data_IF_757781967913
#
_entry.id   IF_757781967913
#
_cell.length_a   1.000
_cell.length_b   1.000
_cell.length_c   1.000
_cell.angle_alpha   90.00
_cell.angle_beta   90.00
_cell.angle_gamma   90.00
#
_symmetry.space_group_name_H-M   'P 1'
#
loop_
_entity.id
_entity.type
_entity.pdbx_description
1 polymer ?
#
# COMPACT_ATOMS: atom_id res chain seq x y z
N UNK A 1 29.71 -4.14 -16.04
CA UNK A 1 28.64 -4.99 -16.50
C UNK A 1 27.50 -3.64 -16.13
N UNK A 2 26.88 -3.71 -17.04
CA UNK A 2 25.74 -2.22 -17.93
C UNK A 2 24.42 -2.37 -16.84
N UNK A 3 24.45 -1.26 -15.66
CA UNK A 3 23.45 -1.55 -15.19
C UNK A 3 22.64 -0.69 -15.62
N UNK A 4 22.58 -0.48 -16.88
CA UNK A 4 21.25 -0.18 -18.14
C UNK A 4 20.25 -1.14 -18.42
N UNK A 5 21.28 -2.57 -18.23
CA UNK A 5 20.18 -3.85 -18.30
C UNK A 5 18.98 -3.72 -17.08
N UNK A 6 19.43 -3.56 -16.18
CA UNK A 6 18.45 -3.81 -14.66
C UNK A 6 17.25 -2.63 -14.78
N UNK A 7 17.95 -1.65 -15.13
CA UNK A 7 16.53 -0.16 -15.32
C UNK A 7 15.70 -0.62 -16.26
N UNK A 8 15.86 -1.34 -17.61
CA UNK A 8 15.29 -2.09 -18.70
C UNK A 8 14.36 -2.74 -17.96
N UNK A 9 14.14 -3.72 -16.85
CA UNK A 9 13.85 -4.84 -16.52
C UNK A 9 12.70 -3.79 -15.74
N UNK A 10 13.37 -3.00 -15.00
CA UNK A 10 12.01 -2.29 -13.90
C UNK A 10 10.69 -1.60 -15.07
N UNK A 11 11.49 -1.12 -15.62
CA UNK A 11 10.30 -0.17 -16.49
C UNK A 11 9.04 -1.50 -17.23
N UNK A 12 9.31 -2.27 -17.57
CA UNK A 12 8.24 -3.30 -17.86
C UNK A 12 7.48 -4.17 -16.78
N UNK A 13 7.72 -3.97 -15.88
CA UNK A 13 6.79 -3.95 -14.12
C UNK A 13 6.92 -2.45 -13.52
N UNK A 14 5.69 -1.84 -13.83
CA UNK A 14 5.40 -0.11 -13.38
C UNK A 14 5.07 -0.65 -11.37
N UNK A 15 6.01 -0.66 -10.92
CA UNK A 15 5.98 -1.15 -9.43
C UNK A 15 6.85 0.11 -8.47
N UNK A 16 5.93 0.60 -7.33
CA UNK A 16 6.05 1.56 -5.99
C UNK A 16 7.62 1.25 -5.25
N UNK A 17 7.89 1.56 -4.66
CA UNK A 17 9.22 1.43 -3.43
C UNK A 17 8.37 1.86 -2.58
N UNK A 18 7.49 0.58 -1.56
CA UNK A 18 7.04 1.25 -0.21
C UNK A 18 8.19 0.99 1.19
N UNK A 19 8.35 1.79 2.31
CA UNK A 19 9.54 1.51 3.04
C UNK A 19 8.08 1.12 4.01
N UNK A 20 8.50 0.26 5.16
CA UNK A 20 7.97 -0.64 6.01
C UNK A 20 7.44 0.11 7.43
N UNK A 21 8.67 1.01 7.35
CA UNK A 21 8.34 2.39 8.13
C UNK A 21 7.14 3.18 8.10
N UNK A 22 6.94 3.56 7.10
CA UNK A 22 5.94 4.12 6.61
C UNK A 22 4.71 3.53 7.01
N UNK A 23 4.33 2.12 6.21
CA UNK A 23 3.44 1.28 6.82
C UNK A 23 3.09 1.88 8.12
N UNK A 24 3.96 0.98 8.93
CA UNK A 24 4.10 0.84 10.32
C UNK A 24 3.31 2.05 10.90
N UNK A 25 3.86 3.50 10.27
CA UNK A 25 3.85 4.19 11.35
C UNK A 25 1.95 4.81 10.57
N UNK A 26 1.77 4.21 9.53
CA UNK A 26 0.04 4.41 9.15
C UNK A 26 -0.48 3.46 10.50
N UNK A 27 0.27 2.18 10.36
CA UNK A 27 -0.92 1.59 11.50
C UNK A 27 -1.15 2.05 12.62
N UNK A 28 0.03 2.73 13.23
CA UNK A 28 -0.07 3.13 14.24
C UNK A 28 -0.82 4.45 14.61
N UNK A 29 -1.46 5.07 13.51
CA UNK A 29 -1.83 6.58 13.38
C UNK A 29 -3.44 6.41 13.69
N UNK A 30 -4.03 6.25 15.03
CA UNK A 30 -5.57 6.28 15.29
C UNK A 30 -6.16 6.90 14.89
N UNK A 31 -6.03 8.08 13.78
CA UNK A 31 -6.75 9.36 13.19
C UNK A 31 -7.18 8.79 11.79
N UNK A 32 -6.25 7.81 11.20
CA UNK A 32 -6.96 7.85 9.50
C UNK A 32 -7.19 6.29 10.33
N UNK A 33 -8.37 6.46 9.76
CA UNK A 33 -9.75 5.34 9.48
C UNK A 33 -9.70 4.07 8.69
N UNK A 34 -9.89 2.79 8.81
CA UNK A 34 -10.14 1.86 8.38
C UNK A 34 -11.61 1.50 8.28
N UNK A 35 -11.79 0.63 7.26
CA UNK A 35 -13.36 0.05 7.29
C UNK A 35 -13.08 -1.48 6.95
N UNK A 36 -14.39 -1.92 6.79
CA UNK A 36 -14.04 -3.82 6.93
C UNK A 36 -13.58 -4.01 4.92
N UNK A 37 -13.66 -2.94 4.44
CA UNK A 37 -13.11 -2.79 2.77
C UNK A 37 -12.38 -2.61 2.78
N UNK A 38 -11.32 -1.72 3.62
CA UNK A 38 -9.97 -1.89 3.55
C UNK A 38 -8.70 -2.55 3.07
N UNK A 39 -8.94 -3.08 1.78
CA UNK A 39 -8.34 -4.26 1.37
C UNK A 39 -6.95 -3.82 0.82
N UNK A 40 -6.73 -2.40 0.13
CA UNK A 40 -5.71 -2.05 -0.01
C UNK A 40 -4.45 -1.92 1.34
N UNK A 41 -4.93 -1.35 2.14
CA UNK A 41 -4.43 -1.55 3.36
C UNK A 41 -4.23 -2.74 3.68
N UNK A 42 -4.78 -3.78 4.04
CA UNK A 42 -4.54 -4.70 4.20
C UNK A 42 -3.89 -5.98 3.80
N UNK A 43 -3.80 -6.36 2.45
CA UNK A 43 -3.16 -6.40 1.74
C UNK A 43 -1.62 -6.06 1.92
N UNK A 44 -1.33 -4.34 1.79
CA UNK A 44 0.08 -3.88 1.88
C UNK A 44 0.79 -4.40 3.13
N UNK A 45 -0.34 -4.38 4.32
CA UNK A 45 0.01 -5.07 5.32
C UNK A 45 0.72 -5.89 5.89
N UNK A 46 0.13 -6.94 4.76
CA UNK A 46 0.64 -8.89 4.81
C UNK A 46 1.86 -8.41 3.89
N UNK A 47 2.18 -7.82 2.53
CA UNK A 47 3.39 -7.16 2.25
C UNK A 47 4.43 -7.38 2.86
N UNK A 48 4.75 -6.15 3.61
CA UNK A 48 4.90 -5.65 4.77
C UNK A 48 6.04 -6.14 5.72
N UNK A 49 5.26 -6.91 5.86
CA UNK A 49 5.65 -8.88 7.01
C UNK A 49 6.75 -9.75 5.95
N UNK A 50 5.87 -9.94 4.63
CA UNK A 50 6.43 -11.06 3.98
C UNK A 50 7.74 -11.45 4.03
N UNK A 51 8.25 -12.09 3.81
CA UNK A 51 9.73 -12.46 4.11
C UNK A 51 10.72 -12.21 2.83
N UNK A 52 11.91 -11.88 2.89
CA UNK A 52 13.34 -11.75 1.39
C UNK A 52 13.30 -12.87 1.30
N UNK A 53 13.85 -13.47 2.29
CA UNK A 53 15.11 -15.25 2.31
C UNK A 53 14.31 -15.79 2.99
N UNK A 54 14.58 -16.85 3.20
CA UNK A 54 14.21 -17.98 3.75
C UNK A 54 14.65 -17.62 5.08
N UNK A 55 14.15 -17.83 6.34
CA UNK A 55 14.62 -17.57 7.41
C UNK A 55 13.87 -18.61 8.34
N UNK A 56 14.19 -18.97 9.70
CA UNK A 56 13.28 -19.21 10.94
C UNK A 56 12.87 -18.47 11.84
N UNK A 57 11.31 -18.95 12.05
CA UNK A 57 10.35 -17.98 13.04
C UNK A 57 10.27 -18.89 14.30
N UNK A 58 10.41 -18.42 15.36
CA UNK A 58 10.11 -18.92 16.85
C UNK A 58 9.40 -18.40 16.84
N UNK A 59 7.62 -19.62 16.71
CA UNK A 59 6.62 -19.13 17.56
C UNK A 59 5.89 -20.31 18.60
N UNK A 60 6.40 -20.00 19.90
CA UNK A 60 4.91 -21.02 20.91
C UNK A 60 6.13 -22.19 20.89
N UNK A 61 7.09 -22.18 20.68
CA UNK A 61 8.78 -22.77 21.70
C UNK A 61 8.79 -23.90 19.97
N UNK A 62 8.27 -23.79 18.95
CA UNK A 62 8.63 -24.07 17.86
C UNK A 62 9.05 -23.48 16.62
N UNK A 63 9.90 -23.91 16.17
CA UNK A 63 10.71 -22.95 15.06
C UNK A 63 9.80 -23.46 13.48
N UNK A 64 9.65 -22.51 12.50
CA UNK A 64 8.84 -22.46 11.35
C UNK A 64 9.54 -22.37 10.32
N UNK A 65 10.18 -22.81 9.14
CA UNK A 65 10.60 -22.15 8.18
C UNK A 65 9.48 -21.37 7.47
N UNK A 66 10.24 -20.18 7.09
CA UNK A 66 9.54 -18.59 6.35
C UNK A 66 10.37 -18.82 5.16
N UNK A 67 9.49 -19.48 3.89
CA UNK A 67 10.07 -18.56 2.49
C UNK A 67 9.73 -17.13 2.19
N UNK A 68 10.63 -16.79 1.17
CA UNK A 68 10.52 -15.35 0.65
C UNK A 68 8.46 -15.49 -0.05
N UNK A 69 8.53 -14.43 0.83
CA UNK A 69 6.81 -14.08 0.28
C UNK A 69 5.86 -14.65 1.16
N UNK A 70 6.44 -15.20 2.41
CA UNK A 70 5.75 -15.41 3.41
C UNK A 70 5.92 -15.25 4.59
N UNK A 71 5.32 -15.41 5.32
CA UNK A 71 5.39 -15.25 7.09
C UNK A 71 4.09 -15.76 7.78
N UNK A 72 4.73 -15.98 9.12
CA UNK A 72 3.54 -16.66 10.30
C UNK A 72 3.17 -15.69 11.08
N UNK A 73 2.21 -15.25 11.88
CA UNK A 73 1.98 -14.36 13.03
C UNK A 73 0.69 -15.31 13.87
N UNK A 74 0.37 -14.62 15.13
CA UNK A 74 -0.36 -15.14 16.21
C UNK A 74 -1.69 -14.38 15.23
N UNK A 75 -2.94 -14.88 15.16
CA UNK A 75 -4.34 -14.82 14.67
C UNK A 75 -5.15 -13.46 15.94
N UNK A 76 -3.67 -12.71 16.85
CA UNK A 76 -4.11 -11.90 17.70
C UNK A 76 -3.58 -10.58 17.07
N UNK A 77 -1.85 -11.27 16.80
CA UNK A 77 -1.20 -9.76 15.96
C UNK A 77 -2.00 -9.49 14.46
N UNK A 78 -2.17 -10.55 13.81
CA UNK A 78 -3.33 -10.12 12.69
C UNK A 78 -4.17 -9.49 12.71
N UNK A 79 -5.18 -9.08 14.20
CA UNK A 79 -6.17 -8.32 14.20
C UNK A 79 -5.54 -6.93 14.65
N UNK A 80 -4.30 -6.77 15.04
CA UNK A 80 -3.68 -5.98 15.59
C UNK A 80 -3.36 -4.59 14.31
N UNK A 81 -2.63 -5.25 13.29
CA UNK A 81 -2.18 -4.98 12.13
C UNK A 81 -3.83 -4.71 11.71
N UNK A 82 -4.54 -5.13 10.88
CA UNK A 82 -5.57 -4.94 10.55
C UNK A 82 -6.56 -4.05 11.22
N UNK A 83 -6.31 -4.02 12.51
CA UNK A 83 -7.44 -2.69 13.40
C UNK A 83 -8.09 -3.28 13.40
N UNK A 84 -8.83 -4.32 13.25
CA UNK A 84 -10.00 -4.95 13.62
C UNK A 84 -10.55 -5.83 15.24
N UNK A 85 -11.65 -5.46 15.32
CA UNK A 85 -12.06 -5.46 16.68
C UNK A 85 -12.09 -7.09 17.34
N UNK A 86 -11.95 -7.80 16.25
CA UNK A 86 -12.06 -9.23 16.70
C UNK A 86 -11.27 -10.14 15.67
N UNK A 87 -10.99 -10.92 16.14
CA UNK A 87 -9.85 -12.03 15.59
C UNK A 87 -10.53 -12.66 13.95
N UNK A 88 -11.96 -13.01 14.32
CA UNK A 88 -12.75 -14.04 13.30
C UNK A 88 -13.02 -12.68 11.66
N UNK A 89 -12.72 -11.24 12.38
CA UNK A 89 -12.81 -10.29 11.00
C UNK A 89 -11.72 -10.12 10.58
N UNK A 90 -10.41 -10.34 11.16
CA UNK A 90 -9.09 -10.66 10.58
C UNK A 90 -9.06 -11.60 9.50
N UNK A 91 -9.72 -13.14 10.19
CA UNK A 91 -9.69 -14.29 9.09
C UNK A 91 -10.35 -14.27 8.45
N UNK A 92 -11.22 -13.49 8.10
CA UNK A 92 -11.98 -12.96 7.25
C UNK A 92 -11.96 -12.21 6.14
N UNK A 93 -11.24 -10.94 6.35
CA UNK A 93 -9.99 -11.03 5.77
C UNK A 93 -9.32 -11.58 4.83
N UNK A 94 -8.53 -12.25 5.08
CA UNK A 94 -7.59 -13.70 4.54
C UNK A 94 -8.25 -14.40 3.90
N UNK A 95 -9.72 -14.47 4.23
CA UNK A 95 -10.32 -15.86 3.43
C UNK A 95 -11.07 -14.96 2.28
N UNK A 96 -11.37 -13.60 2.13
CA UNK A 96 -11.39 -12.94 0.84
C UNK A 96 -10.20 -12.33 -0.20
N UNK A 97 -9.36 -12.60 0.92
CA UNK A 97 -7.82 -12.13 -0.08
C UNK A 97 -7.91 -13.24 -0.96
N UNK A 98 -7.24 -14.68 0.05
CA UNK A 98 -7.43 -15.67 -1.33
C UNK A 98 -8.42 -16.20 -2.50
N UNK A 99 -9.62 -15.60 -1.87
CA UNK A 99 -10.84 -15.65 -3.12
C UNK A 99 -10.40 -14.97 -4.04
N UNK A 100 -9.74 -13.82 -4.04
CA UNK A 100 -9.40 -13.19 -5.52
C UNK A 100 -7.87 -13.24 -5.43
N UNK A 101 -6.99 -14.60 -5.04
CA UNK A 101 -5.87 -14.79 -4.98
C UNK A 101 -4.94 -14.02 -4.82
N UNK A 102 -5.03 -13.22 -3.97
CA UNK A 102 -4.05 -12.21 -3.94
C UNK A 102 -2.80 -13.09 -2.77
N UNK A 103 -3.24 -14.19 -1.83
CA UNK A 103 -2.33 -14.71 -0.80
C UNK A 103 -2.96 -16.17 -0.84
N UNK A 104 -2.27 -16.94 -0.21
CA UNK A 104 -2.69 -18.47 0.29
C UNK A 104 -2.26 -18.03 1.73
N UNK A 105 -3.12 -19.04 2.60
CA UNK A 105 -2.69 -19.21 4.14
C UNK A 105 -3.20 -20.25 4.49
N UNK A 106 -2.62 -20.67 5.31
CA UNK A 106 -3.23 -22.10 6.42
C UNK A 106 -3.24 -21.38 7.86
N UNK A 107 -4.18 -22.39 8.61
CA UNK A 107 -4.13 -22.17 9.85
C UNK A 107 -3.27 -23.06 10.79
N UNK A 108 -2.54 -22.91 11.49
CA UNK A 108 -1.76 -23.82 12.38
C UNK A 108 -2.08 -23.92 13.56
N UNK A 109 -2.08 -24.90 14.91
CA UNK A 109 -2.13 -24.88 16.62
C UNK A 109 -3.09 -24.10 16.53
N UNK A 110 -4.47 -25.56 16.18
CA UNK A 110 -5.72 -24.91 16.47
C UNK A 110 -6.33 -23.48 15.74
N UNK A 111 -5.53 -22.88 14.95
CA UNK A 111 -6.13 -21.54 14.78
C UNK A 111 -5.44 -20.42 15.20
N UNK A 112 -4.77 -20.83 16.53
CA UNK A 112 -4.03 -19.64 17.34
C UNK A 112 -2.85 -18.79 16.12
N UNK A 113 -2.70 -19.71 14.90
CA UNK A 113 -0.89 -19.27 14.46
C UNK A 113 -1.47 -19.40 12.59
N UNK A 114 -1.55 -18.31 11.60
CA UNK A 114 -1.74 -17.89 10.61
C UNK A 114 -0.13 -18.36 9.96
N UNK A 115 -0.32 -19.01 8.82
CA UNK A 115 0.89 -19.01 8.15
C UNK A 115 0.40 -18.46 6.35
N UNK A 116 1.12 -17.22 6.01
CA UNK A 116 0.57 -17.20 4.81
C UNK A 116 1.42 -16.90 3.87
N UNK A 117 1.21 -16.83 2.24
CA UNK A 117 2.13 -16.67 1.28
C UNK A 117 1.41 -15.53 0.14
N UNK A 118 2.42 -14.47 0.27
CA UNK A 118 1.88 -13.45 -0.47
C UNK A 118 1.67 -14.13 -2.43
N UNK A 119 0.91 -14.03 -3.18
CA UNK A 119 1.11 -14.76 -4.48
C UNK A 119 1.63 -13.99 -5.29
N UNK A 120 2.54 -14.50 -6.51
CA UNK A 120 3.66 -13.40 -7.05
C UNK A 120 4.90 -12.40 -6.45
N UNK A 121 4.86 -12.82 -5.51
CA UNK A 121 5.90 -12.19 -4.78
C UNK A 121 7.08 -11.99 -5.39
N UNK A 122 7.74 -12.96 -5.81
CA UNK A 122 9.01 -13.09 -6.52
C UNK A 122 8.88 -12.40 -7.82
N UNK A 123 7.70 -12.16 -8.41
CA UNK A 123 7.56 -10.98 -9.72
C UNK A 123 8.07 -9.59 -9.25
N UNK A 124 8.04 -9.13 -8.56
CA UNK A 124 7.93 -7.70 -8.07
C UNK A 124 8.99 -7.57 -6.95
N UNK A 125 9.57 -8.29 -6.05
CA UNK A 125 10.40 -8.70 -5.44
C UNK A 125 11.91 -9.63 -5.45
N UNK A 126 12.44 -9.54 -6.13
CA UNK A 126 13.73 -10.23 -6.67
C UNK A 126 14.89 -10.24 -5.57
N UNK A 127 15.87 -11.26 -5.43
CA UNK A 127 16.90 -11.30 -4.33
C UNK A 127 18.15 -9.87 -4.75
N UNK A 128 17.78 -9.49 -6.12
CA UNK A 128 18.37 -8.52 -6.85
C UNK A 128 18.48 -7.18 -6.54
N UNK A 129 17.47 -7.23 -6.07
CA UNK A 129 16.86 -6.01 -5.43
C UNK A 129 16.88 -5.03 -4.19
N UNK A 130 17.87 -6.01 -3.61
CA UNK A 130 18.31 -6.23 -2.43
C UNK A 130 19.77 -5.65 -1.93
N UNK A 131 20.57 -5.81 -3.23
CA UNK A 131 21.95 -5.87 -3.04
C UNK A 131 22.42 -4.24 -2.25
N UNK A 132 21.15 -3.08 -2.41
CA UNK A 132 21.71 -1.94 -1.84
C UNK A 132 21.86 -2.26 -0.06
N UNK A 133 22.90 -1.64 0.34
CA UNK A 133 22.86 -1.40 2.20
C UNK A 133 21.75 -1.02 2.97
N UNK A 134 20.71 -1.11 3.20
CA UNK A 134 19.66 -0.38 3.98
C UNK A 134 20.04 -0.83 5.56
N UNK A 135 21.13 0.23 5.36
CA UNK A 135 21.92 0.36 6.66
C UNK A 135 21.47 0.76 8.49
N UNK A 136 20.18 1.51 8.19
CA UNK A 136 19.25 1.36 9.59
C UNK A 136 17.61 1.61 9.54
N UNK A 137 17.20 1.17 8.40
CA UNK A 137 15.86 1.21 8.35
C UNK A 137 15.62 -0.32 8.00
N UNK A 138 13.79 -0.61 8.65
CA UNK A 138 13.08 -1.91 8.50
C UNK A 138 12.93 -2.44 7.19
N UNK A 139 13.73 -1.80 6.08
CA UNK A 139 13.65 -2.14 4.96
C UNK A 139 12.24 -1.25 4.27
N UNK A 140 12.14 -2.34 2.75
CA UNK A 140 11.61 -2.06 1.39
C UNK A 140 10.62 -2.90 1.08
N UNK A 141 9.57 -2.87 0.37
CA UNK A 141 9.08 -3.93 -0.57
C UNK A 141 8.86 -2.89 -2.39
N UNK A 142 8.46 -3.76 -3.40
CA UNK A 142 8.16 -2.97 -3.95
C UNK A 142 6.76 -3.68 -4.52
N UNK A 143 5.70 -3.09 -4.67
CA UNK A 143 4.47 -2.99 -4.68
C UNK A 143 3.38 -2.73 -6.02
N UNK A 144 3.19 -3.52 -6.44
CA UNK A 144 2.95 -3.72 -8.22
C UNK A 144 1.80 -2.65 -8.37
N UNK A 145 1.66 -1.56 -9.46
CA UNK A 145 0.42 -0.13 -9.46
C UNK A 145 -0.89 -0.88 -9.65
N UNK A 146 -0.68 -2.08 -10.61
CA UNK A 146 -1.72 -2.64 -10.98
C UNK A 146 -2.97 -3.11 -9.94
N UNK A 147 -2.01 -3.88 -9.31
CA UNK A 147 -3.02 -4.38 -7.89
C UNK A 147 -3.70 -3.19 -7.02
N UNK A 148 -3.34 -2.05 -7.35
CA UNK A 148 -4.12 -0.56 -6.24
C UNK A 148 -4.74 -0.44 -6.92
N UNK A 149 -5.04 -0.69 -8.55
CA UNK A 149 -6.34 -0.04 -9.04
C UNK A 149 -7.80 -1.30 -8.69
N UNK A 150 -7.44 -2.34 -9.02
CA UNK A 150 -8.10 -3.72 -8.57
C UNK A 150 -8.50 -3.40 -7.16
N UNK A 151 -7.79 -3.64 -6.19
CA UNK A 151 -7.98 -3.51 -4.73
C UNK A 151 -8.82 -2.55 -4.42
N UNK A 152 -8.84 -1.23 -4.74
CA UNK A 152 -9.42 -0.07 -4.80
C UNK A 152 -10.69 0.18 -5.37
N UNK A 153 -11.04 -1.06 -6.43
CA UNK A 153 -11.83 -0.94 -7.29
C UNK A 153 -13.08 -2.15 -6.61
N UNK A 154 -12.83 -2.72 -5.84
CA UNK A 154 -13.56 -4.18 -4.56
C UNK A 154 -15.11 -3.06 -4.20
N UNK A 155 -14.56 -2.21 -3.52
CA UNK A 155 -15.52 -1.58 -2.58
C UNK A 155 -15.11 0.18 -2.20
N UNK A 156 -15.51 0.34 -1.29
CA UNK A 156 -15.74 1.70 -0.38
C UNK A 156 -14.53 1.90 0.24
N UNK A 157 -12.95 2.38 -0.65
CA UNK A 157 -11.84 2.95 -0.09
C UNK A 157 -12.12 3.60 1.54
N UNK A 158 -11.46 3.13 2.19
CA UNK A 158 -11.06 3.71 3.87
C UNK A 158 -9.94 5.00 3.62
N UNK A 159 -10.28 5.59 4.68
CA UNK A 159 -9.47 6.79 4.60
C UNK A 159 -7.99 6.09 4.45
N UNK A 160 -7.82 5.13 5.14
CA UNK A 160 -6.47 4.19 5.08
C UNK A 160 -5.84 3.80 3.65
N UNK A 161 -7.20 3.48 3.03
CA UNK A 161 -6.82 3.36 1.85
C UNK A 161 -6.47 4.37 0.50
N UNK A 162 -7.00 5.16 0.88
CA UNK A 162 -7.40 6.77 0.36
C UNK A 162 -5.51 7.29 0.55
N UNK A 163 -5.19 7.10 1.75
CA UNK A 163 -3.73 7.78 2.15
C UNK A 163 -2.47 7.17 1.09
N UNK A 164 -3.13 5.20 1.11
CA UNK A 164 -2.02 4.49 0.59
C UNK A 164 -2.13 4.79 -1.09
N UNK A 165 -3.73 5.14 -1.60
CA UNK A 165 -3.52 5.04 -2.93
C UNK A 165 -3.00 6.95 -3.31
N UNK A 166 -3.27 7.65 -2.76
CA UNK A 166 -2.23 9.16 -3.05
C UNK A 166 -0.73 8.98 -2.92
N UNK A 167 -0.30 7.97 -2.21
CA UNK A 167 1.31 8.36 -1.70
C UNK A 167 2.00 6.97 -3.03
N UNK A 168 1.29 5.87 -3.62
CA UNK A 168 1.12 4.95 -4.88
C UNK A 168 1.27 6.15 -5.56
N UNK A 169 0.36 6.92 -6.35
CA UNK A 169 0.47 7.96 -7.19
C UNK A 169 1.04 9.08 -7.51
N UNK A 170 2.06 9.24 -6.21
CA UNK A 170 3.15 10.01 -6.36
C UNK A 170 3.92 10.15 -7.13
N UNK A 171 4.69 11.10 -8.01
CA UNK A 171 5.47 11.58 -8.68
C UNK A 171 6.08 12.87 -8.16
N UNK A 172 7.62 12.66 -8.40
CA UNK A 172 8.54 13.50 -7.92
C UNK A 172 9.88 13.45 -9.40
N UNK A 173 10.02 15.39 -9.78
CA UNK A 173 10.89 15.49 -10.21
C UNK A 173 10.84 14.92 -11.94
N UNK A 174 9.45 14.78 -12.66
CA UNK A 174 9.40 13.93 -13.52
C UNK A 174 8.74 14.92 -15.01
N UNK A 175 9.45 15.60 -15.69
CA UNK A 175 9.41 16.06 -16.92
C UNK A 175 7.85 15.85 -17.22
N UNK A 176 7.72 15.17 -17.51
CA UNK A 176 6.56 14.48 -18.29
C UNK A 176 4.94 14.73 -17.20
N UNK A 177 5.58 15.53 -16.10
CA UNK A 177 4.48 15.45 -15.17
C UNK A 177 4.48 17.31 -14.60
N UNK A 178 3.47 17.88 -14.87
CA UNK A 178 3.19 19.43 -14.41
C UNK A 178 3.63 19.54 -12.74
N UNK A 179 4.08 20.36 -12.21
CA UNK A 179 4.43 20.54 -11.32
C UNK A 179 5.23 19.58 -10.51
N UNK A 180 5.49 18.84 -10.89
CA UNK A 180 5.86 17.31 -10.30
C UNK A 180 7.69 18.11 -9.90
N UNK A 181 8.16 19.43 -10.27
CA UNK A 181 9.27 19.70 -9.90
C UNK A 181 9.41 21.02 -8.20
N UNK A 182 8.27 20.72 -8.31
CA UNK A 182 7.70 21.21 -6.65
C UNK A 182 7.69 21.33 -5.86
N UNK A 183 7.40 19.73 -5.96
CA UNK A 183 6.81 18.65 -4.95
C UNK A 183 6.70 17.43 -5.04
N UNK A 184 6.33 16.44 -4.41
CA UNK A 184 5.54 15.40 -4.76
C UNK A 184 4.27 15.43 -5.10
N UNK A 185 3.57 15.35 -6.28
CA UNK A 185 2.28 15.65 -6.92
C UNK A 185 1.43 14.51 -7.09
N UNK A 186 0.32 13.98 -6.74
CA UNK A 186 0.16 12.89 -7.14
C UNK A 186 -0.76 12.58 -8.61
N UNK A 187 -0.32 11.82 -8.92
CA UNK A 187 -0.95 12.15 -10.85
C UNK A 187 -1.07 10.57 -11.08
N UNK A 188 -2.54 10.29 -11.15
CA UNK A 188 -3.42 9.73 -11.63
C UNK A 188 -3.29 9.55 -12.82
N UNK A 189 -2.31 8.66 -13.63
CA UNK A 189 -2.21 8.48 -15.39
C UNK A 189 -3.49 9.12 -16.24
N UNK A 190 -3.18 10.32 -16.79
CA UNK A 190 -4.40 11.08 -17.92
C UNK A 190 -3.57 10.69 -19.12
N UNK A 191 -2.44 10.68 -19.65
CA UNK A 191 -1.70 10.72 -20.75
C UNK A 191 -1.52 12.37 -21.28
N UNK A 192 -1.85 13.25 -20.00
CA UNK A 192 -1.92 14.71 -20.25
C UNK A 192 -0.81 14.82 -19.83
N UNK A 193 -0.21 14.39 -18.63
CA UNK A 193 0.52 14.97 -17.75
C UNK A 193 0.18 15.59 -16.90
N UNK A 194 -1.02 15.85 -16.74
CA UNK A 194 -1.82 17.44 -15.79
C UNK A 194 -2.16 16.64 -14.69
N UNK A 195 -1.21 17.04 -13.44
CA UNK A 195 -2.23 16.40 -12.10
C UNK A 195 -3.62 17.07 -11.82
N UNK A 196 -4.37 17.62 -12.43
CA UNK A 196 -5.68 18.45 -12.04
C UNK A 196 -6.55 17.43 -12.01
N UNK A 197 -7.14 17.01 -10.68
CA UNK A 197 -8.20 16.30 -10.76
C UNK A 197 -9.28 16.60 -9.90
N UNK A 198 -10.40 16.42 -10.47
CA UNK A 198 -12.28 16.49 -9.83
C UNK A 198 -12.21 15.36 -8.68
N UNK A 199 -12.97 16.78 -7.58
CA UNK A 199 -13.37 15.31 -6.60
C UNK A 199 -14.48 14.58 -7.03
N UNK A 200 -15.32 15.01 -8.05
CA UNK A 200 -16.10 13.94 -8.52
C UNK A 200 -15.35 12.50 -9.51
N UNK A 201 -14.23 12.71 -10.12
CA UNK A 201 -13.44 11.74 -10.30
C UNK A 201 -13.13 10.84 -9.02
N UNK A 202 -12.36 11.60 -8.31
CA UNK A 202 -12.00 11.11 -6.71
C UNK A 202 -12.75 10.26 -6.08
N UNK A 203 -14.07 10.88 -6.17
CA UNK A 203 -15.20 10.34 -5.90
C UNK A 203 -15.91 8.79 -5.94
N UNK A 204 -15.86 8.57 -7.60
CA UNK A 204 -15.91 7.55 -8.28
C UNK A 204 -14.46 6.57 -8.60
N UNK A 205 -13.58 6.97 -8.14
CA UNK A 205 -12.14 6.09 -8.02
C UNK A 205 -12.12 5.36 -6.77
N UNK A 206 -12.90 5.88 -5.94
CA UNK A 206 -12.91 5.53 -4.36
C UNK A 206 -14.30 4.91 -3.77
N UNK A 207 -15.28 5.45 -4.49
CA UNK A 207 -16.31 5.03 -4.08
C UNK A 207 -17.46 5.34 -3.68
N UNK A 208 -16.86 6.54 -3.25
CA UNK A 208 -17.63 7.79 -2.09
C UNK A 208 -18.21 8.83 -2.62
N UNK A 209 -18.97 9.48 -2.07
CA UNK A 209 -19.68 11.04 -2.20
C UNK A 209 -18.75 12.20 -2.43
N UNK A 210 -18.90 12.94 -3.06
CA UNK A 210 -18.02 14.19 -3.87
C UNK A 210 -17.59 14.74 -2.15
N UNK A 211 -19.17 14.72 -1.52
CA UNK A 211 -18.88 15.24 0.01
C UNK A 211 -17.98 15.07 0.97
N UNK A 212 -17.57 13.40 0.97
CA UNK A 212 -16.99 12.40 1.49
C UNK A 212 -15.69 12.86 1.41
N UNK A 213 -15.27 12.78 -0.05
CA UNK A 213 -14.03 13.27 -0.93
C UNK A 213 -13.31 14.67 -0.22
N UNK A 214 -13.96 15.69 0.10
CA UNK A 214 -13.87 16.81 0.53
C UNK A 214 -13.37 16.43 1.96
N UNK A 215 -14.67 16.11 2.66
CA UNK A 215 -14.22 16.03 4.09
C UNK A 215 -12.71 15.27 4.53
N UNK A 216 -12.35 14.04 3.98
CA UNK A 216 -11.39 13.58 4.00
C UNK A 216 -9.88 14.27 3.70
N UNK A 217 -9.86 15.07 2.30
CA UNK A 217 -8.97 15.62 1.96
C UNK A 217 -9.19 16.56 2.88
N UNK A 218 -9.52 17.79 3.20
CA UNK A 218 -9.66 18.56 4.23
C UNK A 218 -9.16 18.18 5.34
N UNK A 219 -9.58 16.70 5.77
CA UNK A 219 -8.77 15.85 7.63
C UNK A 219 -6.96 15.97 7.55
N UNK A 220 -6.83 15.16 6.03
CA UNK A 220 -5.31 14.85 5.55
C UNK A 220 -4.64 16.31 5.23
N UNK A 221 -5.26 16.71 5.00
CA UNK A 221 -4.64 18.52 4.94
C UNK A 221 -4.48 19.31 6.31
N UNK A 222 -5.29 19.12 7.15
CA UNK A 222 -5.06 19.81 8.22
C UNK A 222 -4.03 18.41 9.38
N UNK A 223 -3.73 17.59 8.89
CA UNK A 223 -2.44 16.71 9.52
C UNK A 223 -1.50 16.86 8.60
N UNK A 224 -1.14 17.99 8.22
CA UNK A 224 -0.16 17.63 7.36
C UNK A 224 0.56 16.45 6.73
N UNK A 225 -0.65 15.38 5.90
CA UNK A 225 -0.46 14.42 4.90
C UNK A 225 -0.31 15.27 3.65
N UNK A 226 -0.94 16.16 3.25
CA UNK A 226 -1.07 16.90 1.53
C UNK A 226 -1.38 18.34 1.95
N UNK A 227 -1.05 19.05 0.46
CA UNK A 227 -1.33 20.26 0.14
C UNK A 227 -1.92 20.29 -0.52
N UNK A 228 -3.52 20.72 -0.82
CA UNK A 228 -4.08 21.43 -1.74
C UNK A 228 -4.22 22.02 -2.33
N UNK A 229 -3.91 22.22 -3.30
CA UNK A 229 -3.92 23.80 -4.79
C UNK A 229 -5.04 23.64 -5.86
N UNK A 230 -5.63 24.26 -5.79
CA UNK A 230 -6.78 24.66 -6.14
C UNK A 230 -6.85 25.97 -7.05
N UNK A 231 -7.07 25.88 -8.47
CA UNK A 231 -7.59 26.53 -9.20
C UNK A 231 -8.84 27.29 -9.53
N UNK A 232 -8.91 28.42 -9.47
CA UNK A 232 -9.91 29.38 -10.19
C UNK A 232 -10.51 29.33 -11.13
N UNK A 233 -11.82 28.52 -11.66
CA UNK A 233 -12.53 28.61 -12.33
C UNK A 233 -12.10 27.22 -12.83
N UNK A 234 -11.58 26.12 -12.54
CA UNK A 234 -11.61 24.80 -12.85
C UNK A 234 -11.73 23.95 -11.91
N UNK A 235 -12.77 23.13 -12.28
CA UNK A 235 -13.50 21.99 -11.77
C UNK A 235 -12.21 20.88 -11.09
N UNK A 236 -11.29 21.30 -10.23
CA UNK A 236 -10.04 20.20 -9.30
C UNK A 236 -9.27 21.04 -8.68
N UNK A 237 -8.23 19.76 -8.20
CA UNK A 237 -6.85 20.70 -7.22
C UNK A 237 -6.03 19.64 -7.71
N UNK A 238 -4.68 20.20 -7.30
CA UNK A 238 -3.74 19.51 -7.54
C UNK A 238 -3.78 18.99 -5.96
N UNK A 239 -3.01 17.95 -5.98
CA UNK A 239 -2.79 17.12 -4.51
C UNK A 239 -1.18 16.94 -4.35
N UNK A 240 -0.06 17.93 -3.55
CA UNK A 240 1.02 17.42 -2.94
C UNK A 240 1.35 16.56 -1.81
N UNK A 241 1.86 15.74 -2.07
CA UNK A 241 2.39 15.21 -0.76
C UNK A 241 2.91 15.63 0.55
N UNK A 242 3.10 15.96 1.78
CA UNK A 242 3.86 16.66 2.33
C UNK A 242 5.02 14.75 3.19
N UNK A 243 5.34 15.04 3.63
CA UNK A 243 6.94 14.15 3.97
C UNK A 243 6.82 12.55 3.04
N UNK A 244 7.37 12.66 2.05
CA UNK A 244 6.97 11.94 1.02
C UNK A 244 8.31 11.34 1.04
#
# INVERSE_FOLDING_TARGET
MDYQIEIKQIVDYPRCRIYREFLQTLMKDGDIRTNGSSYLFYYMTLCSYANFRTSYVRLEGISYLVAPGEWICKTSELSEWFRTRFQHQAVSILDFLQEQHYITYTKLSRGNLIKFTINDWKKSNTALDYNYPCLKDVGFFFFPVAVVHELISIGKCSEMDIVLDLWLHAIYNDEQVQGSEIGPVVYFRNCTGNPLISYAELGLRWGISKATVSRILAKLQNKEYLSLVSFTGKHGSVIYLCNY
#
